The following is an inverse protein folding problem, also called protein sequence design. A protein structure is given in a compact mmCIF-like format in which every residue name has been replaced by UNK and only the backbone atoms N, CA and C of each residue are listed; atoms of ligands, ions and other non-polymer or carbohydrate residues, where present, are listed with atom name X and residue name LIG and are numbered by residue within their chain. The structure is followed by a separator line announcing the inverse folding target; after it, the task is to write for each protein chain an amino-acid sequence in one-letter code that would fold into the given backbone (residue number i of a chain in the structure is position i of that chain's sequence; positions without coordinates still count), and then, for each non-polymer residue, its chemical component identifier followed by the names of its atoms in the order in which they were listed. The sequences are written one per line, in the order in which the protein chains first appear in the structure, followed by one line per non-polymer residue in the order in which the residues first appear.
data_IF_175467015281
#
_entry.id   IF_175467015281
#
_cell.length_a   1.000
_cell.length_b   1.000
_cell.length_c   1.000
_cell.angle_alpha   90.00
_cell.angle_beta   90.00
_cell.angle_gamma   90.00
#
_symmetry.space_group_name_H-M   'P 1'
#
loop_
_entity.id
_entity.type
_entity.pdbx_description
1 polymer ?
#
# COMPACT_ATOMS: atom_id res chain seq x y z
N UNK A 1 17.10 16.92 -23.82
CA UNK A 1 16.98 16.59 -22.81
C UNK A 1 16.29 15.94 -22.18
N UNK A 2 15.09 16.03 -22.26
CA UNK A 2 14.07 14.92 -21.40
C UNK A 2 13.92 13.91 -22.02
N UNK A 3 14.34 13.35 -23.10
CA UNK A 3 14.48 11.98 -23.46
C UNK A 3 15.61 10.95 -22.71
N UNK A 4 16.87 11.62 -23.20
CA UNK A 4 18.05 10.76 -22.28
C UNK A 4 17.39 10.24 -20.66
N UNK A 5 16.57 11.25 -20.11
CA UNK A 5 16.12 10.93 -18.80
C UNK A 5 15.52 9.71 -18.61
N UNK A 6 14.79 9.29 -19.45
CA UNK A 6 13.98 8.39 -19.15
C UNK A 6 14.34 6.81 -19.40
N UNK A 7 15.38 6.35 -20.14
CA UNK A 7 16.22 5.46 -20.92
C UNK A 7 17.21 4.55 -19.78
N UNK A 8 16.95 5.40 -18.16
CA UNK A 8 17.95 4.79 -17.26
C UNK A 8 16.89 4.12 -15.71
N UNK A 9 15.32 4.94 -16.25
CA UNK A 9 14.89 4.40 -15.42
C UNK A 9 13.37 3.80 -15.83
N UNK A 10 13.50 2.30 -15.29
CA UNK A 10 11.94 1.44 -15.57
C UNK A 10 11.19 1.83 -14.85
N UNK A 11 9.85 2.23 -15.69
CA UNK A 11 8.84 2.65 -14.57
C UNK A 11 8.45 1.11 -14.34
N UNK A 12 8.47 1.58 -12.61
CA UNK A 12 7.96 0.22 -12.03
C UNK A 12 6.53 -0.33 -12.24
N UNK A 13 6.47 -1.65 -12.80
CA UNK A 13 4.96 -2.12 -13.14
C UNK A 13 5.10 -3.06 -11.41
N UNK A 14 5.06 -2.80 -10.30
CA UNK A 14 4.51 -3.48 -8.80
C UNK A 14 3.65 -4.37 -9.48
N UNK A 15 2.12 -4.12 -10.20
CA UNK A 15 1.50 -4.81 -10.35
C UNK A 15 1.94 -6.53 -10.98
N UNK A 16 2.86 -6.50 -11.35
CA UNK A 16 3.34 -7.86 -10.82
C UNK A 16 3.04 -9.07 -9.34
N UNK A 17 3.57 -8.08 -8.64
CA UNK A 17 3.39 -8.23 -7.21
C UNK A 17 2.24 -8.85 -6.71
N UNK A 18 1.67 -7.14 -6.86
CA UNK A 18 -0.18 -7.52 -6.11
C UNK A 18 -1.06 -8.06 -7.08
N UNK A 19 -0.18 -8.71 -8.45
CA UNK A 19 -1.48 -9.36 -9.23
C UNK A 19 -2.53 -10.04 -8.67
N UNK A 20 -2.24 -10.64 -7.78
CA UNK A 20 -3.32 -11.59 -7.13
C UNK A 20 -4.42 -10.73 -6.48
N UNK A 21 -3.91 -9.19 -5.56
CA UNK A 21 -4.71 -8.46 -4.58
C UNK A 21 -5.50 -7.54 -5.83
N UNK A 22 -5.08 -7.24 -7.10
CA UNK A 22 -5.89 -6.43 -8.03
C UNK A 22 -6.25 -6.98 -8.75
N UNK A 23 -6.04 -7.91 -9.62
CA UNK A 23 -7.02 -8.78 -10.25
C UNK A 23 -7.87 -9.26 -10.30
N UNK A 24 -9.20 -8.52 -10.58
CA UNK A 24 -10.87 -9.20 -10.23
C UNK A 24 -11.44 -8.44 -11.13
N UNK A 25 -12.79 -8.80 -11.80
CA UNK A 25 -13.17 -7.82 -12.80
C UNK A 25 -13.55 -6.78 -12.07
N UNK A 26 -13.83 -5.68 -13.03
CA UNK A 26 -13.16 -4.13 -12.24
C UNK A 26 -15.08 -3.90 -12.22
N UNK A 27 -15.84 -4.23 -10.95
CA UNK A 27 -16.42 -3.77 -10.95
C UNK A 27 -16.77 -2.39 -10.99
N UNK A 28 -16.25 -1.50 -11.17
CA UNK A 28 -15.97 0.10 -11.59
C UNK A 28 -15.95 -0.13 -12.98
N UNK A 29 -16.89 -0.48 -13.81
CA UNK A 29 -17.22 0.33 -15.17
C UNK A 29 -17.87 2.10 -14.57
N UNK A 30 -16.95 2.95 -15.16
CA UNK A 30 -18.34 3.84 -14.97
C UNK A 30 -18.94 3.74 -16.33
N UNK A 31 -20.70 3.43 -16.06
CA UNK A 31 -21.12 3.53 -16.77
C UNK A 31 -22.17 4.01 -16.56
N UNK A 32 -22.28 5.41 -17.69
CA UNK A 32 -23.20 6.48 -17.94
C UNK A 32 -24.63 6.40 -16.95
N UNK A 33 -24.74 6.40 -15.91
CA UNK A 33 -25.56 6.55 -15.45
C UNK A 33 -27.47 7.34 -16.39
N UNK A 34 -27.62 6.30 -16.96
CA UNK A 34 -29.38 6.91 -16.94
C UNK A 34 -29.94 8.39 -16.15
N UNK A 35 -30.86 8.59 -16.55
CA UNK A 35 -31.61 9.92 -15.56
C UNK A 35 -31.97 8.92 -14.46
N UNK A 36 -32.04 9.40 -13.21
CA UNK A 36 -32.57 9.01 -11.58
C UNK A 36 -33.70 9.56 -12.20
N UNK A 37 -34.64 7.78 -11.55
CA UNK A 37 -36.04 7.90 -11.32
C UNK A 37 -36.91 8.13 -10.63
N UNK A 38 -35.93 7.44 -9.35
CA UNK A 38 -36.35 7.98 -7.93
C UNK A 38 -34.87 9.18 -7.38
N UNK A 39 -35.82 9.61 -6.65
CA UNK A 39 -35.05 10.86 -5.87
C UNK A 39 -34.40 10.07 -4.44
N UNK A 40 -33.14 11.07 -3.48
CA UNK A 40 -31.99 10.86 -2.73
C UNK A 40 -33.27 10.80 -1.41
N UNK A 41 -34.70 10.74 -1.27
CA UNK A 41 -35.44 11.00 -0.30
C UNK A 41 -35.16 11.85 0.40
N UNK A 42 -34.72 11.46 2.24
CA UNK A 42 -34.86 12.50 2.68
C UNK A 42 -33.21 13.34 2.34
N UNK A 43 -32.42 12.73 2.29
CA UNK A 43 -30.88 13.40 1.41
C UNK A 43 -31.12 14.29 0.72
N UNK A 44 -32.08 14.21 -0.02
CA UNK A 44 -32.19 15.11 -1.85
C UNK A 44 -32.69 16.82 -1.15
N UNK A 45 -32.66 16.75 0.04
CA UNK A 45 -32.76 18.14 0.97
C UNK A 45 -31.34 18.99 1.09
N UNK A 46 -30.46 18.11 1.10
CA UNK A 46 -28.96 18.47 1.75
C UNK A 46 -28.73 18.90 0.62
N UNK A 47 -27.67 20.11 0.85
CA UNK A 47 -26.51 20.69 -0.74
C UNK A 47 -25.49 19.95 -0.94
N UNK A 48 -25.14 19.67 -2.09
CA UNK A 48 -24.02 18.85 -2.63
C UNK A 48 -22.54 19.32 -2.49
N UNK A 49 -22.40 20.39 -1.43
CA UNK A 49 -21.80 19.96 -0.42
C UNK A 49 -21.58 19.17 0.60
N UNK A 50 -22.64 18.96 1.34
CA UNK A 50 -22.49 18.40 2.34
C UNK A 50 -23.13 16.96 2.50
N UNK A 51 -23.54 16.58 0.84
CA UNK A 51 -23.56 15.12 0.42
C UNK A 51 -21.73 14.75 0.14
N UNK A 52 -21.02 15.52 -0.82
CA UNK A 52 -19.87 14.88 -0.63
C UNK A 52 -18.83 15.02 0.41
N UNK A 53 -19.28 15.72 1.70
CA UNK A 53 -18.88 16.06 2.78
C UNK A 53 -19.17 14.87 3.83
N UNK A 54 -20.17 14.23 4.09
CA UNK A 54 -20.58 12.93 4.40
C UNK A 54 -20.30 11.85 3.68
N UNK A 55 -20.53 11.91 2.43
CA UNK A 55 -20.09 10.52 1.37
C UNK A 55 -18.06 10.83 1.48
N UNK A 56 -17.66 11.85 1.08
CA UNK A 56 -15.97 11.65 1.30
C UNK A 56 -15.45 11.09 3.00
N UNK A 57 -16.28 11.83 4.21
CA UNK A 57 -15.37 12.10 5.42
C UNK A 57 -15.96 11.48 6.62
N UNK A 58 -17.26 10.95 6.35
CA UNK A 58 -17.83 10.65 7.26
C UNK A 58 -18.81 8.89 7.16
N UNK A 59 -18.55 8.34 5.49
CA UNK A 59 -18.77 7.24 5.47
C UNK A 59 -17.72 6.50 5.14
N UNK A 60 -17.45 4.76 5.49
CA UNK A 60 -16.80 4.25 4.85
C UNK A 60 -16.78 4.08 3.73
N UNK A 61 -15.32 3.51 3.01
CA UNK A 61 -15.56 3.09 1.70
C UNK A 61 -16.27 2.00 1.36
N UNK A 62 -16.29 1.09 1.76
CA UNK A 62 -17.60 -0.14 1.85
C UNK A 62 -18.92 0.11 1.77
N UNK A 63 -19.00 0.84 2.86
CA UNK A 63 -20.37 1.43 2.57
C UNK A 63 -20.81 2.50 1.19
N UNK A 64 -19.85 3.33 1.37
CA UNK A 64 -20.47 4.25 0.08
C UNK A 64 -20.22 3.47 -1.00
N UNK A 65 -18.95 2.66 -1.63
CA UNK A 65 -19.32 2.45 -3.07
C UNK A 65 -20.11 1.00 -3.03
N UNK A 66 -20.07 -0.25 -2.53
CA UNK A 66 -20.89 -1.38 -2.03
C UNK A 66 -22.31 -1.76 -1.53
N UNK A 67 -22.68 -0.61 -1.02
CA UNK A 67 -23.89 -0.39 -0.70
C UNK A 67 -24.84 1.30 -1.11
N UNK A 68 -24.32 1.77 -0.58
CA UNK A 68 -24.87 3.39 -0.85
C UNK A 68 -25.23 3.73 -2.37
N UNK A 69 -24.38 3.78 -3.14
CA UNK A 69 -24.32 3.79 -4.83
C UNK A 69 -25.07 2.98 -5.02
N UNK A 70 -25.49 1.61 -4.35
CA UNK A 70 -26.29 0.44 -5.23
C UNK A 70 -28.04 0.89 -4.92
N UNK A 71 -28.32 1.41 -3.87
CA UNK A 71 -29.24 1.56 -2.87
C UNK A 71 -30.43 2.18 -5.00
N UNK A 72 -30.03 3.27 -5.27
CA UNK A 72 -30.68 3.87 -6.79
C UNK A 72 -29.58 4.90 -7.46
N UNK A 73 -30.34 5.08 -9.06
CA UNK A 73 -29.73 5.81 -9.63
C UNK A 73 -29.11 7.52 -8.93
N UNK A 74 -29.96 7.61 -7.97
CA UNK A 74 -29.72 8.91 -7.56
C UNK A 74 -28.28 9.21 -6.26
N UNK A 75 -28.00 7.90 -5.82
CA UNK A 75 -27.37 7.87 -4.65
C UNK A 75 -26.10 7.08 -5.47
N UNK A 76 -26.10 6.36 -6.91
CA UNK A 76 -25.04 6.37 -7.61
C UNK A 76 -24.64 7.90 -7.90
N UNK A 77 -25.16 8.54 -8.38
CA UNK A 77 -24.73 9.85 -9.09
C UNK A 77 -24.03 10.58 -8.50
N UNK A 78 -24.91 10.79 -6.76
CA UNK A 78 -24.19 11.63 -5.54
C UNK A 78 -22.64 11.60 -5.42
N UNK A 79 -22.53 9.84 -5.27
CA UNK A 79 -21.01 9.14 -5.37
C UNK A 79 -20.24 9.66 -6.31
N UNK A 80 -21.08 9.30 -7.48
CA UNK A 80 -19.81 9.62 -8.97
C UNK A 80 -19.38 11.30 -8.89
N UNK A 81 -20.69 12.06 -8.26
CA UNK A 81 -20.67 12.88 -8.25
C UNK A 81 -19.09 13.60 -7.25
N UNK A 82 -18.85 13.05 -6.04
CA UNK A 82 -18.06 13.14 -4.77
C UNK A 82 -16.69 13.59 -5.62
N UNK A 83 -15.95 14.68 -5.82
CA UNK A 83 -14.59 15.20 -6.08
C UNK A 83 -13.58 14.04 -5.48
N UNK A 84 -13.63 13.57 -4.56
CA UNK A 84 -12.82 12.36 -3.82
C UNK A 84 -13.10 11.01 -4.52
N UNK A 85 -14.18 11.19 -4.47
CA UNK A 85 -14.65 9.30 -5.25
C UNK A 85 -13.56 9.71 -6.52
N UNK A 86 -13.99 10.75 -7.96
CA UNK A 86 -13.35 10.76 -8.82
C UNK A 86 -12.19 10.27 -9.05
N UNK A 87 -11.56 11.53 -7.66
CA UNK A 87 -9.46 11.47 -7.85
C UNK A 87 -8.97 10.16 -7.66
N UNK A 88 -9.96 9.75 -6.18
CA UNK A 88 -9.51 7.85 -6.20
C UNK A 88 -9.66 6.92 -7.02
N UNK A 89 -10.88 6.77 -8.09
CA UNK A 89 -11.07 6.39 -8.31
C UNK A 89 -10.53 5.96 -10.21
N UNK A 90 -10.15 7.15 -10.23
CA UNK A 90 -9.41 7.57 -11.70
C UNK A 90 -8.04 7.16 -11.41
N UNK A 91 -7.08 7.91 -10.38
CA UNK A 91 -5.45 7.64 -9.97
C UNK A 91 -5.59 6.64 -9.43
N UNK A 92 -5.90 5.81 -8.16
CA UNK A 92 -5.71 4.50 -7.15
C UNK A 92 -6.68 3.88 -7.15
N UNK A 93 -7.35 3.40 -9.08
CA UNK A 93 -8.39 1.96 -8.72
C UNK A 93 -7.81 0.81 -8.28
N UNK A 94 -6.64 0.38 -8.35
CA UNK A 94 -5.88 -0.87 -7.85
C UNK A 94 -5.77 -0.60 -6.22
N UNK A 95 -5.94 -0.08 -5.74
CA UNK A 95 -5.71 0.42 -4.10
C UNK A 95 -7.09 0.08 -4.01
N UNK A 96 -8.37 0.79 -4.58
CA UNK A 96 -9.49 0.89 -4.38
C UNK A 96 -10.26 -0.08 -4.14
N UNK A 97 -9.69 -0.75 -5.35
CA UNK A 97 -10.20 -2.46 -5.45
C UNK A 97 -9.04 -3.13 -4.44
N UNK A 98 -8.51 -3.09 -3.75
CA UNK A 98 -7.55 -4.19 -3.30
C UNK A 98 -8.38 -3.98 -1.86
N UNK A 99 -8.48 -2.33 -1.34
CA UNK A 99 -9.21 -2.38 -0.45
C UNK A 99 -10.71 -2.71 0.03
N UNK A 100 -11.35 -2.76 -1.21
CA UNK A 100 -12.83 -3.48 -1.09
C UNK A 100 -12.53 -5.21 -0.95
N UNK A 101 -12.12 -5.71 -1.93
CA UNK A 101 -12.02 -7.07 -1.72
C UNK A 101 -10.93 -7.79 -0.65
N UNK A 102 -10.15 -6.88 0.02
CA UNK A 102 -9.67 -7.53 1.17
C UNK A 102 -10.50 -7.03 2.53
N UNK A 103 -11.92 -6.13 2.33
CA UNK A 103 -13.01 -5.81 3.07
C UNK A 103 -12.25 -4.67 4.27
N UNK A 104 -11.18 -4.23 3.94
CA UNK A 104 -10.51 -3.54 5.02
C UNK A 104 -10.90 -1.93 5.04
N UNK A 105 -11.70 -1.59 3.56
CA UNK A 105 -12.58 -0.38 2.82
C UNK A 105 -13.60 -0.38 3.92
N UNK A 106 -13.85 -1.05 4.98
CA UNK A 106 -15.03 -0.78 5.86
C UNK A 106 -14.19 0.02 7.41
N UNK A 107 -13.22 0.28 7.58
CA UNK A 107 -12.23 0.70 8.22
C UNK A 107 -11.95 2.30 7.86
N UNK A 108 -12.06 2.43 6.83
CA UNK A 108 -11.27 3.84 6.03
C UNK A 108 -12.44 4.71 5.50
N UNK A 109 -12.15 5.78 5.44
CA UNK A 109 -13.47 7.30 4.62
C UNK A 109 -12.50 6.83 2.83
N UNK A 110 -12.90 7.78 1.75
CA UNK A 110 -12.81 8.40 1.19
C UNK A 110 -11.27 9.18 1.30
N UNK A 111 -11.81 10.14 1.77
CA UNK A 111 -10.91 11.29 2.12
C UNK A 111 -9.47 10.21 2.77
N UNK A 112 -9.39 9.54 3.70
CA UNK A 112 -8.12 9.00 4.45
C UNK A 112 -7.43 8.32 2.74
N UNK A 113 -8.26 7.64 2.22
CA UNK A 113 -7.43 6.87 0.87
C UNK A 113 -6.93 8.02 0.01
N UNK A 114 -7.76 9.14 -0.14
CA UNK A 114 -7.61 9.98 -0.71
C UNK A 114 -6.43 11.01 -0.66
N UNK A 115 -6.31 11.31 0.70
CA UNK A 115 -4.93 12.09 1.49
C UNK A 115 -3.40 11.23 1.61
N UNK A 116 -3.44 9.79 1.87
CA UNK A 116 -2.45 9.11 1.45
C UNK A 116 -2.43 8.89 0.17
N UNK A 117 -3.39 9.23 -1.29
CA UNK A 117 -2.87 9.39 -2.58
C UNK A 117 -2.17 10.49 -2.80
N UNK A 118 -2.45 11.45 -1.91
CA UNK A 118 -1.79 12.98 -2.36
C UNK A 118 -0.56 13.02 -1.32
N UNK A 119 -0.22 12.34 -0.39
CA UNK A 119 0.97 12.24 0.26
C UNK A 119 2.54 11.32 -0.99
N UNK A 120 3.41 11.92 -0.88
CA UNK A 120 4.58 11.34 -1.39
C UNK A 120 5.33 10.10 -0.80
N UNK A 121 5.79 10.58 0.53
CA UNK A 121 6.54 10.23 1.24
C UNK A 121 5.65 8.85 1.79
N UNK A 122 6.93 7.52 2.27
CA UNK A 122 6.75 6.88 3.53
C UNK A 122 6.42 6.89 4.91
N UNK A 123 5.56 7.02 5.26
CA UNK A 123 5.22 6.60 6.99
C UNK A 123 6.39 6.59 7.95
N UNK A 124 6.96 5.84 7.54
CA UNK A 124 8.27 5.02 8.44
C UNK A 124 9.76 5.93 7.78
N UNK A 125 9.75 6.02 6.85
CA UNK A 125 11.17 6.47 6.64
C UNK A 125 11.33 7.92 5.56
N UNK A 126 10.14 8.35 5.81
CA UNK A 126 10.18 9.65 4.75
C UNK A 126 10.46 9.31 2.91
N UNK A 127 10.82 8.58 2.72
CA UNK A 127 11.58 8.28 1.78
C UNK A 127 10.29 7.87 0.57
N UNK A 128 10.42 8.02 -0.81
CA UNK A 128 9.20 7.87 -1.64
C UNK A 128 8.43 7.14 -1.63
N UNK A 129 7.45 6.81 -1.09
CA UNK A 129 6.13 5.61 -1.08
C UNK A 129 5.48 5.59 -1.91
N UNK A 130 5.30 4.11 -2.33
CA UNK A 130 4.52 3.68 -3.85
C UNK A 130 3.82 2.68 -2.85
N UNK A 131 3.36 1.81 -2.25
CA UNK A 131 2.46 1.09 -1.51
C UNK A 131 1.88 1.76 -0.57
N UNK A 132 0.10 1.50 -1.02
CA UNK A 132 -0.51 1.69 0.57
C UNK A 132 -0.43 -0.16 1.60
N UNK A 133 -0.07 0.56 2.55
CA UNK A 133 -0.31 -0.74 3.42
C UNK A 133 -1.70 -0.52 3.46
N UNK A 134 -2.57 -1.13 3.58
CA UNK A 134 -3.92 -1.51 4.01
C UNK A 134 -4.32 -1.39 5.38
N UNK A 135 -3.58 -2.19 6.21
CA UNK A 135 -4.14 -1.75 7.35
C UNK A 135 -4.17 -0.98 7.94
N UNK A 136 -3.63 0.08 7.48
CA UNK A 136 -3.08 1.66 8.51
C UNK A 136 -3.77 2.42 7.52
N UNK A 137 -3.91 2.35 5.94
CA UNK A 137 -4.46 3.53 5.34
C UNK A 137 -3.19 3.95 5.04
N UNK A 138 -1.85 3.66 5.21
CA UNK A 138 -0.61 4.61 4.92
C UNK A 138 0.16 4.80 3.72
N UNK A 139 0.70 5.17 3.95
CA UNK A 139 1.97 5.40 2.42
C UNK A 139 3.15 4.03 2.62
N UNK A 140 3.64 3.30 2.28
CA UNK A 140 5.19 2.95 2.19
C UNK A 140 5.87 2.66 1.01
N UNK A 141 7.25 1.94 1.48
CA UNK A 141 8.43 2.20 0.21
C UNK A 141 8.26 0.05 0.78
N UNK A 142 9.10 -0.39 0.01
CA UNK A 142 8.99 -1.62 -0.35
C UNK A 142 9.79 -2.31 0.74
N UNK A 143 11.17 -1.29 1.20
CA UNK A 143 11.89 -1.76 1.95
C UNK A 143 11.38 -1.47 3.64
N UNK A 144 10.67 -0.51 3.81
CA UNK A 144 9.55 -0.77 4.91
C UNK A 144 8.45 -1.52 5.18
N UNK A 145 7.94 -1.93 4.14
CA UNK A 145 6.93 -3.00 3.84
C UNK A 145 7.28 -4.23 4.79
N UNK A 146 8.91 -4.39 3.96
CA UNK A 146 9.49 -5.71 4.67
C UNK A 146 10.00 -5.76 6.26
N UNK A 147 9.86 -4.49 6.88
CA UNK A 147 10.44 -3.79 8.16
C UNK A 147 9.58 -5.08 9.20
N UNK A 148 9.92 -5.23 10.54
CA UNK A 148 8.50 -5.76 11.30
C UNK A 148 7.90 -5.24 11.73
N UNK A 149 7.80 -3.44 11.44
CA UNK A 149 7.01 -2.28 11.89
C UNK A 149 6.01 -2.41 10.98
N UNK A 150 6.09 -2.81 9.96
CA UNK A 150 4.57 -2.91 8.94
C UNK A 150 4.51 -4.56 9.34
N UNK A 151 4.59 -5.80 9.95
CA UNK A 151 4.30 -6.92 9.97
C UNK A 151 3.06 -7.33 10.25
N UNK A 152 2.33 -7.77 8.99
CA UNK A 152 0.81 -8.65 9.32
C UNK A 152 0.75 -9.79 10.57
N UNK A 153 -0.30 -9.68 11.21
CA UNK A 153 -0.07 -10.93 12.31
C UNK A 153 -1.72 -11.23 12.00
N UNK A 154 -1.68 -12.88 11.81
CA UNK A 154 -3.57 -13.41 11.81
C UNK A 154 -3.90 -13.44 13.24
N UNK A 155 -4.97 -13.03 12.81
CA UNK A 155 -6.34 -13.50 14.15
C UNK A 155 -6.06 -14.36 15.27
N UNK A 156 -5.83 -15.43 15.10
CA UNK A 156 -5.42 -16.30 15.62
C UNK A 156 -4.03 -16.48 16.36
N UNK A 157 -3.25 -16.24 15.85
CA UNK A 157 -1.60 -15.88 16.35
C UNK A 157 -1.70 -14.79 17.27
N UNK A 158 -2.66 -13.79 17.14
CA UNK A 158 -2.78 -12.33 17.83
C UNK A 158 -3.50 -12.75 19.14
N UNK A 159 -4.30 -13.30 19.35
CA UNK A 159 -5.31 -14.03 19.98
C UNK A 159 -4.19 -15.03 21.18
N UNK A 160 -3.41 -15.83 20.60
CA UNK A 160 -2.67 -16.77 21.12
C UNK A 160 -1.14 -16.01 21.73
N UNK A 161 -0.83 -14.93 20.80
CA UNK A 161 0.44 -14.20 21.52
C UNK A 161 0.00 -13.71 22.81
N UNK A 162 -0.68 -12.99 22.69
CA UNK A 162 -1.28 -11.65 23.64
C UNK A 162 -2.14 -12.11 24.79
N UNK A 163 -2.83 -13.07 24.41
CA UNK A 163 -4.32 -13.84 25.22
C UNK A 163 -5.54 -12.95 25.19
N UNK A 164 -5.38 -11.85 23.66
CA UNK A 164 -6.16 -11.39 23.58
C UNK A 164 -7.86 -11.88 23.06
N UNK A 165 -9.37 -11.67 23.16
CA UNK A 165 -10.24 -11.83 22.78
C UNK A 165 -10.60 -11.61 21.37
N UNK A 166 -11.47 -12.01 20.93
CA UNK A 166 -11.55 -11.70 19.23
C UNK A 166 -13.10 -10.21 19.05
N UNK A 167 -13.44 -10.30 20.00
CA UNK A 167 -13.85 -8.95 20.71
C UNK A 167 -13.37 -7.82 20.83
N UNK A 168 -11.70 -8.15 21.33
CA UNK A 168 -11.01 -6.72 21.06
C UNK A 168 -10.22 -6.56 19.97
N UNK A 169 -10.17 -7.72 19.05
CA UNK A 169 -9.65 -7.59 17.70
C UNK A 169 -10.64 -7.25 16.94
N UNK A 170 -12.10 -6.64 17.19
CA UNK A 170 -13.13 -6.82 15.85
C UNK A 170 -12.98 -5.26 15.58
N UNK A 171 -12.74 -4.08 15.82
CA UNK A 171 -12.18 -3.05 16.00
C UNK A 171 -11.19 -2.53 15.38
N UNK A 172 -10.06 -3.54 15.26
CA UNK A 172 -9.07 -3.03 14.25
C UNK A 172 -9.04 -3.40 12.91
N UNK A 173 -8.52 -2.50 12.40
CA UNK A 173 -8.25 -2.67 10.10
C UNK A 173 -7.97 -4.43 10.35
N UNK A 174 -8.99 -4.77 9.45
CA UNK A 174 -8.29 -5.77 9.04
C UNK A 174 -8.45 -6.76 7.64
N UNK A 175 -7.52 -7.15 7.01
CA UNK A 175 -7.81 -7.45 5.57
C UNK A 175 -7.52 -8.87 5.81
N UNK A 176 -9.08 -8.95 5.21
CA UNK A 176 -9.43 -10.48 4.85
C UNK A 176 -9.18 -11.33 3.08
N UNK A 177 -8.83 -12.58 3.83
CA UNK A 177 -8.51 -13.13 1.87
C UNK A 177 -9.58 -13.19 1.63
N UNK A 178 -9.30 -12.93 -0.14
CA UNK A 178 -10.27 -13.60 -0.60
C UNK A 178 -10.60 -14.93 -0.76
N UNK A 179 -11.90 -15.60 -1.26
CA UNK A 179 -11.82 -16.55 -1.36
C UNK A 179 -11.16 -17.16 -2.55
N UNK A 180 -10.45 -18.56 -2.40
CA UNK A 180 -9.74 -18.87 -3.69
C UNK A 180 -7.77 -18.33 -3.03
N UNK A 181 -7.58 -18.10 -2.23
CA UNK A 181 -6.53 -17.70 -1.07
C UNK A 181 -6.10 -19.60 -0.73
N UNK A 182 -6.92 -20.45 -0.39
CA UNK A 182 -7.49 -21.49 0.21
C UNK A 182 -5.66 -22.46 0.91
N UNK A 183 -4.62 -21.92 -0.52
CA UNK A 183 -3.30 -22.72 0.19
C UNK A 183 -2.79 -22.13 0.94
N UNK A 184 -3.44 -20.85 1.84
CA UNK A 184 -2.91 -20.33 3.06
C UNK A 184 -4.35 -20.06 4.32
N UNK A 185 -4.66 -21.04 4.59
CA UNK A 185 -5.28 -21.32 5.90
C UNK A 185 -5.03 -19.92 7.08
N UNK A 186 -3.41 -19.82 7.16
CA UNK A 186 -3.34 -18.99 7.96
C UNK A 186 -3.30 -17.22 7.75
N UNK A 187 -3.83 -16.80 6.30
CA UNK A 187 -4.17 -15.76 6.32
C UNK A 187 -5.12 -14.75 5.81
N UNK A 188 -6.50 -15.54 6.59
CA UNK A 188 -8.04 -15.54 6.59
C UNK A 188 -8.16 -13.92 6.86
N UNK A 189 -7.31 -13.38 8.24
CA UNK A 189 -7.91 -12.28 8.58
C UNK A 189 -6.23 -11.59 9.15
N UNK A 190 -5.96 -10.65 8.46
CA UNK A 190 -4.33 -10.39 8.81
C UNK A 190 -4.43 -8.90 9.38
N UNK A 191 -4.22 -8.91 10.59
CA UNK A 191 -4.42 -7.09 11.06
C UNK A 191 -2.55 -6.55 11.05
N UNK A 192 -2.41 -5.61 11.61
CA UNK A 192 -1.69 -4.69 11.93
C UNK A 192 -0.85 -5.53 13.32
N UNK A 193 0.40 -6.22 13.70
CA UNK A 193 1.15 -6.47 14.71
C UNK A 193 1.06 -5.17 15.67
N UNK A 194 1.44 -3.72 15.38
CA UNK A 194 1.91 -2.89 15.90
C UNK A 194 0.27 -2.43 16.54
N UNK A 195 -0.58 -2.25 15.98
CA UNK A 195 -1.82 -2.23 16.23
C UNK A 195 -2.36 -3.00 17.30
N UNK A 196 -2.20 -4.70 17.34
CA UNK A 196 -2.78 -5.48 18.05
C UNK A 196 -2.04 -5.57 19.35
N UNK A 197 -0.37 -5.39 19.00
CA UNK A 197 0.39 -5.33 20.49
C UNK A 197 0.08 -3.77 20.78
N UNK A 198 -0.61 -2.39 20.52
CA UNK A 198 -0.82 -1.89 21.72
C UNK A 198 -2.47 -2.20 22.45
N UNK A 199 -3.67 -2.73 21.71
CA UNK A 199 -3.98 -3.11 22.23
C UNK A 199 -3.70 -3.95 23.50
N UNK A 200 -2.79 -4.94 23.40
CA UNK A 200 -2.84 -6.01 23.89
C UNK A 200 -1.79 -5.20 25.15
N UNK A 201 -0.80 -4.16 24.97
CA UNK A 201 -0.50 -3.35 26.15
C UNK A 201 -1.68 -2.61 26.82
N UNK A 202 -2.57 -2.51 26.58
CA UNK A 202 -3.88 -1.26 27.37
C UNK A 202 -4.67 -2.36 27.94
N UNK A 203 -5.08 -3.53 27.17
CA UNK A 203 -6.00 -4.84 28.40
C UNK A 203 -4.96 -5.25 28.72
N UNK A 204 -3.35 -5.43 29.13
CA UNK A 204 -2.58 -6.10 30.33
C UNK A 204 -2.51 -4.81 31.39
N UNK A 205 -3.31 -3.08 31.17
CA UNK A 205 -2.62 -2.61 31.98
C UNK A 205 -1.66 -2.00 32.05
N UNK A 206 -0.65 -2.24 30.92
CA UNK A 206 0.77 -1.55 30.65
C UNK A 206 1.97 -2.42 30.11
N UNK A 207 2.99 -2.25 29.91
CA UNK A 207 4.56 -2.86 29.12
C UNK A 207 4.66 -3.91 29.93
N UNK A 208 4.74 -3.42 31.34
CA UNK A 208 5.28 -4.13 32.33
C UNK A 208 4.45 -5.37 32.68
N UNK A 209 2.90 -5.47 32.66
CA UNK A 209 2.10 -6.29 32.87
C UNK A 209 1.70 -7.27 31.67
N UNK A 210 2.26 -6.96 30.09
CA UNK A 210 1.80 -7.48 29.19
C UNK A 210 3.66 -8.51 29.06
N UNK A 211 4.83 -7.86 29.31
CA UNK A 211 5.79 -8.55 29.29
C UNK A 211 5.60 -9.74 30.24
N UNK A 212 4.91 -9.85 31.44
CA UNK A 212 4.87 -10.62 32.10
C UNK A 212 3.51 -11.47 31.66
N UNK A 213 3.03 -11.34 31.26
CA UNK A 213 1.88 -12.11 30.23
C UNK A 213 2.78 -13.11 29.01
N UNK A 214 3.61 -12.25 28.47
CA UNK A 214 4.19 -13.30 27.87
C UNK A 214 5.38 -14.36 28.24
N UNK A 215 5.61 -13.72 29.19
CA UNK A 215 6.62 -14.23 29.96
C UNK A 215 6.08 -15.53 31.20
N UNK A 216 4.65 -15.38 31.21
CA UNK A 216 4.20 -16.25 32.00
C UNK A 216 4.27 -18.00 32.20
N UNK A 217 4.64 -18.11 30.89
CA UNK A 217 5.04 -19.54 30.44
C UNK A 217 6.36 -19.66 29.37
N UNK A 218 7.12 -20.71 29.53
CA UNK A 218 8.53 -20.54 28.43
C UNK A 218 7.72 -20.98 27.36
N UNK A 219 7.06 -21.85 27.51
CA UNK A 219 6.00 -21.86 25.46
C UNK A 219 5.36 -20.21 25.23
N UNK A 220 4.34 -19.27 25.62
CA UNK A 220 4.37 -18.24 25.75
C UNK A 220 5.59 -17.35 25.01
N UNK A 221 6.85 -17.13 25.85
CA UNK A 221 7.74 -16.75 25.78
C UNK A 221 8.51 -17.44 24.13
N UNK A 222 8.92 -18.56 24.26
CA UNK A 222 9.21 -19.40 22.96
C UNK A 222 8.36 -18.50 21.60
N UNK A 223 7.16 -18.93 21.36
CA UNK A 223 6.20 -18.37 20.51
C UNK A 223 6.32 -16.90 20.45
N UNK A 224 6.41 -15.67 21.47
CA UNK A 224 6.71 -14.43 20.99
C UNK A 224 7.79 -14.68 20.45
N UNK A 225 8.83 -15.31 20.35
CA UNK A 225 10.48 -14.59 20.04
C UNK A 225 10.57 -15.53 18.92
N UNK A 226 9.79 -16.30 18.51
CA UNK A 226 9.54 -17.08 17.12
C UNK A 226 9.15 -16.39 16.05
N UNK A 227 7.56 -15.41 16.61
CA UNK A 227 7.25 -14.58 15.96
C UNK A 227 8.14 -13.68 15.58
N UNK A 228 8.85 -12.97 16.62
CA UNK A 228 9.83 -11.80 16.13
C UNK A 228 10.79 -12.17 15.45
N UNK A 229 11.74 -13.34 15.62
CA UNK A 229 12.82 -13.60 14.87
C UNK A 229 12.43 -14.00 13.48
N UNK A 230 11.36 -14.55 12.83
CA UNK A 230 10.60 -15.01 11.42
C UNK A 230 10.82 -13.58 10.56
N UNK A 231 11.40 -12.44 11.31
CA UNK A 231 11.48 -11.63 10.40
C UNK A 231 11.89 -11.49 8.79
N UNK A 232 12.72 -12.19 8.95
CA UNK A 232 13.36 -12.76 7.38
C UNK A 232 12.71 -14.24 6.09
N UNK A 233 11.48 -14.68 6.77
CA UNK A 233 10.89 -16.05 6.62
C UNK A 233 10.32 -15.36 4.79
N UNK A 234 10.16 -16.21 4.40
CA UNK A 234 9.14 -16.24 2.98
C UNK A 234 7.89 -16.20 3.14
N UNK A 235 7.26 -16.68 4.25
CA UNK A 235 5.74 -16.77 4.61
C UNK A 235 5.69 -15.18 4.86
N UNK A 236 6.71 -14.64 5.28
CA UNK A 236 6.58 -13.26 5.75
C UNK A 236 6.05 -12.32 5.05
N UNK A 237 7.39 -12.23 3.87
CA UNK A 237 7.09 -11.39 2.65
C UNK A 237 5.98 -11.85 2.02
N UNK A 238 5.28 -12.65 1.72
CA UNK A 238 4.02 -13.47 1.11
C UNK A 238 3.13 -12.70 1.59
N UNK A 239 2.68 -12.54 3.04
CA UNK A 239 1.98 -11.99 4.00
C UNK A 239 2.05 -10.39 3.34
N UNK A 240 3.00 -9.08 3.53
CA UNK A 240 3.11 -8.67 3.63
C UNK A 240 2.66 -8.50 2.34
N UNK A 241 2.51 -9.07 1.22
CA UNK A 241 2.55 -8.94 -0.25
C UNK A 241 0.35 -8.53 -0.44
N UNK A 242 0.47 -9.46 0.79
CA UNK A 242 -1.24 -9.40 0.31
C UNK A 242 -1.49 -8.27 1.30
N UNK A 243 -1.07 -7.87 1.88
CA UNK A 243 -1.84 -6.49 3.18
C UNK A 243 -0.89 -5.42 2.63
N UNK A 244 -0.63 -5.50 0.77
CA UNK A 244 -0.19 -4.48 0.16
C UNK A 244 -1.19 -3.74 -0.98
N UNK A 245 -1.10 -2.71 -1.40
CA UNK A 245 -1.28 -2.52 -2.72
C UNK A 245 -0.67 -1.22 -3.09
N UNK A 246 -0.01 -0.96 -4.75
CA UNK A 246 0.54 -0.06 -5.65
C UNK A 246 -0.91 1.20 -5.01
N UNK A 247 0.14 2.32 -4.93
CA UNK A 247 -0.87 3.57 -5.08
C UNK A 247 0.57 4.68 -5.31
N UNK A 248 -0.03 5.13 -6.40
CA UNK A 248 1.22 6.46 -7.16
C UNK A 248 0.97 7.61 -6.61
N UNK A 249 0.91 8.37 -5.89
CA UNK A 249 1.92 9.81 -5.73
C UNK A 249 0.69 10.58 -6.99
N UNK A 250 -0.16 11.35 -6.38
CA UNK A 250 -1.09 12.78 -6.91
C UNK A 250 -1.04 14.02 -6.48
N UNK A 251 -0.21 14.21 -7.26
CA UNK A 251 0.45 15.87 -6.79
C UNK A 251 -0.71 16.98 -6.96
N UNK A 252 -1.27 17.34 -6.12
CA UNK A 252 -2.48 18.04 -5.83
C UNK A 252 -2.37 19.66 -6.71
N UNK A 253 -1.33 20.04 -6.35
CA UNK A 253 -0.92 21.24 -7.18
C UNK A 253 -0.58 21.18 -8.87
N UNK A 254 -0.14 20.17 -9.15
CA UNK A 254 0.07 19.99 -10.85
C UNK A 254 -0.96 19.12 -11.51
N UNK A 255 -1.65 18.39 -10.35
CA UNK A 255 -2.96 17.66 -10.71
C UNK A 255 -2.38 16.39 -11.89
N UNK A 256 -1.34 15.78 -11.35
CA UNK A 256 -0.10 15.00 -12.06
C UNK A 256 -0.24 13.61 -11.12
N UNK A 257 -0.08 12.61 -11.79
CA UNK A 257 0.78 11.61 -11.42
C UNK A 257 1.65 11.35 -11.54
N UNK A 258 2.72 11.16 -10.46
CA UNK A 258 4.17 10.82 -10.28
C UNK A 258 4.64 9.64 -10.16
N UNK A 259 4.95 8.60 -11.25
CA UNK A 259 5.18 7.40 -11.01
C UNK A 259 6.14 7.03 -10.68
N UNK A 260 6.85 6.13 -9.64
CA UNK A 260 7.99 5.53 -9.33
C UNK A 260 8.90 5.21 -10.34
N UNK A 261 10.19 5.56 -10.19
CA UNK A 261 11.25 4.87 -11.24
C UNK A 261 12.26 3.80 -10.24
N UNK A 262 12.92 2.81 -11.20
CA UNK A 262 13.76 1.97 -10.64
C UNK A 262 14.72 1.98 -10.58
N UNK A 263 15.83 1.79 -10.01
CA UNK A 263 17.45 2.13 -10.77
C UNK A 263 18.14 0.74 -11.75
N UNK A 264 18.39 0.91 -12.81
CA UNK A 264 18.26 -0.37 -13.90
C UNK A 264 19.90 -0.52 -13.23
N UNK A 265 20.88 0.42 -12.67
CA UNK A 265 22.06 -0.40 -11.91
C UNK A 265 21.63 -1.71 -11.01
N UNK A 266 21.18 -0.69 -9.91
CA UNK A 266 20.69 -1.86 -8.78
C UNK A 266 20.14 -3.19 -9.17
N UNK A 267 19.12 -2.97 -10.65
CA UNK A 267 18.47 -3.84 -11.41
C UNK A 267 19.71 -4.84 -11.58
N UNK A 268 20.61 -4.53 -12.37
CA UNK A 268 21.67 -5.26 -12.53
C UNK A 268 22.27 -6.57 -12.04
N UNK A 269 22.65 -5.34 -10.54
CA UNK A 269 23.41 -6.01 -9.58
C UNK A 269 22.44 -7.27 -9.15
N UNK A 270 21.16 -7.01 -9.08
CA UNK A 270 20.32 -8.11 -8.23
C UNK A 270 20.70 -9.30 -9.48
N UNK A 271 20.80 -9.23 -10.53
CA UNK A 271 20.60 -10.45 -11.38
C UNK A 271 21.92 -10.67 -11.48
N UNK A 272 22.76 -10.59 -11.14
CA UNK A 272 24.88 -10.71 -11.20
C UNK A 272 25.12 -11.88 -9.33
N UNK A 273 26.13 -11.94 -9.38
CA UNK A 273 27.11 -12.81 -8.38
C UNK A 273 26.96 -11.59 -7.01
N UNK A 274 26.02 -12.16 -6.14
CA UNK A 274 25.98 -11.65 -4.97
C UNK A 274 26.82 -12.12 -3.74
N UNK A 275 27.46 -10.91 -3.19
CA UNK A 275 28.11 -11.48 -1.87
C UNK A 275 27.13 -11.23 -0.92
N UNK A 276 27.10 -12.60 0.12
CA UNK A 276 26.38 -13.17 0.90
C UNK A 276 26.21 -11.72 2.47
N UNK A 277 27.25 -10.98 2.54
CA UNK A 277 27.33 -10.23 2.99
C UNK A 277 26.40 -8.89 2.77
N UNK A 278 26.48 -8.66 1.21
CA UNK A 278 25.79 -7.50 1.19
C UNK A 278 24.37 -7.92 0.65
N UNK A 279 24.31 -8.57 0.59
CA UNK A 279 22.54 -9.39 0.15
C UNK A 279 21.35 -8.15 0.55
N UNK A 280 21.18 -7.98 1.43
CA UNK A 280 20.11 -6.99 2.52
C UNK A 280 20.20 -5.58 2.11
N UNK A 281 21.33 -5.36 1.62
CA UNK A 281 21.67 -3.93 1.00
C UNK A 281 21.39 -3.93 -0.36
N UNK A 282 21.90 -4.64 -1.07
CA UNK A 282 21.22 -5.02 -2.76
C UNK A 282 19.97 -5.23 -2.73
N UNK A 283 19.38 -6.09 -1.64
CA UNK A 283 18.12 -5.84 -1.75
C UNK A 283 17.17 -4.97 -1.70
N UNK A 284 17.50 -4.32 -0.40
CA UNK A 284 16.89 -2.96 -0.19
C UNK A 284 17.23 -2.04 -0.91
N UNK A 285 18.22 -1.79 -1.95
CA UNK A 285 18.58 -0.91 -3.38
C UNK A 285 17.62 -1.40 -4.41
N UNK A 286 17.61 -2.78 -4.35
CA UNK A 286 16.62 -3.35 -5.87
C UNK A 286 15.50 -2.87 -5.37
N UNK A 287 14.36 -2.89 -4.16
CA UNK A 287 13.10 -2.35 -4.05
C UNK A 287 12.71 -1.61 -3.60
N UNK A 288 14.12 -0.20 -3.67
CA UNK A 288 13.95 1.00 -3.90
C UNK A 288 13.43 1.54 -4.69
N UNK A 289 12.29 2.93 -4.67
CA UNK A 289 11.54 3.28 -6.07
C UNK A 289 11.81 4.89 -5.61
N UNK A 290 12.25 5.70 -6.85
CA UNK A 290 12.51 7.15 -6.84
C UNK A 290 11.44 7.75 -7.48
N UNK A 291 11.48 9.34 -6.32
CA UNK A 291 11.27 10.21 -7.94
C UNK A 291 12.04 10.22 -9.04
N UNK A 292 11.94 10.69 -9.99
CA UNK A 292 12.91 11.30 -10.87
C UNK A 292 14.14 12.16 -10.05
N UNK A 293 14.03 12.92 -9.44
CA UNK A 293 15.27 13.49 -8.74
C UNK A 293 15.79 12.60 -7.62
N UNK A 294 14.44 11.81 -6.98
CA UNK A 294 15.78 10.70 -6.14
C UNK A 294 16.66 10.54 -6.69
N UNK A 295 16.01 9.86 -8.04
CA UNK A 295 16.62 8.16 -8.74
C UNK A 295 18.38 9.42 -9.30
N UNK A 296 18.40 10.44 -9.87
CA UNK A 296 19.63 11.57 -10.02
C UNK A 296 20.28 11.53 -8.95
N UNK A 297 19.69 11.64 -8.07
CA UNK A 297 20.67 12.03 -6.76
C UNK A 297 20.82 10.20 -6.33
N UNK A 298 20.55 9.29 -5.99
CA UNK A 298 20.97 8.12 -5.75
C UNK A 298 21.96 7.43 -6.53
N UNK A 299 21.64 7.51 -7.99
CA UNK A 299 22.94 7.53 -8.99
C UNK A 299 24.34 8.46 -9.11
N UNK A 300 23.90 9.36 -8.57
CA UNK A 300 25.19 10.17 -8.59
C UNK A 300 26.18 10.13 -7.08
N UNK A 301 25.14 9.60 -5.99
CA UNK A 301 25.83 9.46 -5.12
C UNK A 301 26.43 8.07 -4.60
N UNK A 302 25.60 7.34 -4.51
CA UNK A 302 25.79 5.59 -3.95
C UNK A 302 25.49 4.42 -4.94
N UNK A 303 25.30 4.56 -6.65
CA UNK A 303 25.41 3.48 -7.03
C UNK A 303 26.67 3.57 -8.05
N UNK A 304 27.38 2.83 -7.93
CA UNK A 304 28.35 2.70 -9.16
C UNK A 304 28.15 2.03 -10.32
N UNK A 305 27.06 0.58 -10.34
CA UNK A 305 26.70 0.30 -11.40
C UNK A 305 24.86 1.33 -12.38
N UNK A 306 24.80 2.19 -11.37
CA UNK A 306 24.00 3.37 -12.24
C UNK A 306 25.35 4.39 -12.43
N UNK A 307 26.02 4.70 -12.53
CA UNK A 307 27.07 5.74 -12.76
C UNK A 307 27.58 5.17 -14.20
N UNK A 308 28.03 3.97 -14.19
CA UNK A 308 28.83 3.46 -15.20
C UNK A 308 27.90 3.45 -16.17
N UNK A 309 26.55 2.96 -16.23
CA UNK A 309 25.37 3.36 -17.48
C UNK A 309 25.16 4.64 -17.78
N UNK A 310 25.39 5.44 -16.72
CA UNK A 310 25.09 6.72 -16.93
C UNK A 310 26.34 7.20 -18.12
N UNK A 311 27.64 7.10 -17.71
CA UNK A 311 28.70 7.35 -18.38
C UNK A 311 28.98 6.88 -19.98
N UNK A 312 28.43 5.88 -20.15
CA UNK A 312 28.64 5.35 -21.57
C UNK A 312 27.19 5.33 -22.27
N UNK A 313 26.09 6.11 -21.55
CA UNK A 313 24.66 6.73 -22.43
C UNK A 313 25.49 8.05 -22.69
N UNK A 314 26.06 8.75 -22.01
CA UNK A 314 26.89 10.17 -22.37
C UNK A 314 27.68 10.31 -23.06
N UNK A 315 28.60 8.83 -23.45
CA UNK A 315 29.62 8.49 -24.31
C UNK A 315 28.83 8.48 -26.03
N UNK A 316 27.82 7.53 -25.93
CA UNK A 316 27.12 7.34 -27.39
C UNK A 316 26.21 8.25 -27.55
N UNK A 317 25.51 9.41 -26.62
CA UNK A 317 25.40 10.39 -27.37
C UNK A 317 26.50 11.37 -27.83
N UNK A 318 27.49 11.64 -27.41
CA UNK A 318 28.15 12.27 -28.23
C UNK A 318 28.87 11.75 -29.21
N UNK A 319 29.04 10.69 -29.39
CA UNK A 319 29.40 9.74 -30.92
C UNK A 319 28.40 10.05 -31.94
N UNK A 320 27.09 10.29 -31.33
CA UNK A 320 25.96 10.18 -32.27
C UNK A 320 25.75 11.54 -33.03
N UNK A 321 26.27 12.59 -32.27
CA UNK A 321 26.13 14.14 -32.81
C UNK A 321 27.62 14.63 -33.38
N UNK A 322 28.69 13.64 -33.48
CA UNK A 322 29.47 13.80 -33.86
C UNK A 322 29.58 13.28 -35.62
N UNK A 323 28.31 12.14 -35.72
CA UNK A 323 28.22 11.54 -36.37
C UNK A 323 27.38 12.44 -37.85
N UNK A 324 26.41 12.99 -37.77
CA UNK A 324 25.52 14.15 -38.01
C UNK A 324 26.08 15.31 -38.33
N UNK A 325 27.50 15.67 -38.40
CA UNK A 325 27.91 16.66 -38.92
C UNK A 325 28.98 16.65 -40.31
#
# INVERSE_FOLDING_TARGET
MTEQHLEMAKIVGYKRVFRSVIQGPSHFTCTVAKNPVATLGRLATLPNELLDDIISKHCDIQTTVASFSLVNRGARKAVDASLTFQRVSRYAPGALVAMLRTQVASFFTLADLYDTLCGDSCSLCGSFGQLLWLPGCQRCCMPCLRSPELCPINEYAATKLFGLSTAALANLPTVCSESGWDDFKDFRRLLSFAHVRAVAVEDAGGEAQLTARIDSTPQCRAVYDSFISQSDSGSRHKAQDKVAAPLPYFNRRSGKIVSGRSCEGCRRTMEGEINPDEIREIYRRYDTVYTISGLFHHVQTDCPPGQRIWKRHLERSKQGNEHNQ
#
